data_IF_512630798617
#
_entry.id   IF_512630798617
#
_cell.length_a   1.000
_cell.length_b   1.000
_cell.length_c   1.000
_cell.angle_alpha   90.00
_cell.angle_beta   90.00
_cell.angle_gamma   90.00
#
_symmetry.space_group_name_H-M   'P 1'
#
loop_
_entity.id
_entity.type
_entity.pdbx_description
1 polymer ?
#
# COMPACT_ATOMS: atom_id res chain seq x y z
N UNK A 1 -19.31 -11.55 11.97
CA UNK A 1 -18.85 -10.74 12.66
C UNK A 1 -18.14 -9.59 11.51
N UNK A 2 -18.53 -8.30 11.33
CA UNK A 2 -17.06 -7.62 11.37
C UNK A 2 -16.84 -6.84 12.00
N UNK A 3 -15.19 -7.06 12.42
CA UNK A 3 -15.35 -6.51 13.70
C UNK A 3 -15.09 -4.82 13.25
N UNK A 4 -15.75 -3.79 14.03
CA UNK A 4 -16.16 -2.82 14.11
C UNK A 4 -14.49 -2.30 14.46
N UNK A 5 -13.58 -1.70 13.52
CA UNK A 5 -12.55 -0.62 14.13
C UNK A 5 -13.07 -0.04 14.97
N UNK A 6 -12.44 0.00 16.53
CA UNK A 6 -12.78 0.58 17.77
C UNK A 6 -12.07 1.39 17.96
N UNK A 7 -10.62 2.11 17.61
CA UNK A 7 -9.95 3.04 17.42
C UNK A 7 -10.22 4.24 16.66
N UNK A 8 -9.95 5.93 17.60
CA UNK A 8 -10.18 6.77 16.76
C UNK A 8 -9.19 6.77 15.35
N UNK A 9 -9.31 7.10 14.72
CA UNK A 9 -8.72 7.61 12.89
C UNK A 9 -7.97 9.06 13.20
N UNK A 10 -8.31 9.89 14.19
CA UNK A 10 -7.25 11.19 14.05
C UNK A 10 -6.07 10.22 14.93
N UNK A 11 -5.40 9.52 16.03
CA UNK A 11 -5.23 8.99 17.07
C UNK A 11 -4.17 8.20 15.49
N UNK A 12 -4.09 6.99 14.93
CA UNK A 12 -3.98 6.38 13.72
C UNK A 12 -3.34 7.53 12.98
N UNK A 13 -3.80 8.55 12.37
CA UNK A 13 -3.53 9.37 11.44
C UNK A 13 -2.21 10.14 11.98
N UNK A 14 -2.31 10.36 13.35
CA UNK A 14 -1.13 11.18 13.93
C UNK A 14 0.10 10.63 13.81
N UNK A 15 -0.09 9.21 14.82
CA UNK A 15 0.98 7.97 15.22
C UNK A 15 1.81 8.00 14.05
N UNK A 16 0.93 7.59 12.36
CA UNK A 16 1.65 7.42 11.63
C UNK A 16 2.54 8.43 10.52
N UNK A 17 1.78 9.64 10.56
CA UNK A 17 2.72 10.70 10.50
C UNK A 17 3.64 10.67 10.58
N UNK A 18 3.85 10.88 12.44
CA UNK A 18 5.38 10.52 13.10
C UNK A 18 6.40 9.46 12.40
N UNK A 19 5.73 8.90 11.74
CA UNK A 19 6.82 7.62 11.71
C UNK A 19 7.07 7.39 9.54
N UNK A 20 7.53 8.10 9.15
CA UNK A 20 8.33 8.25 8.11
C UNK A 20 8.13 7.12 7.21
N UNK A 21 8.56 5.93 7.85
CA UNK A 21 9.20 4.32 7.24
C UNK A 21 7.87 4.08 6.83
N UNK A 22 6.67 4.26 7.22
CA UNK A 22 5.38 3.45 7.47
C UNK A 22 4.39 4.47 5.92
N UNK A 23 4.99 5.55 5.41
CA UNK A 23 3.97 6.31 4.52
C UNK A 23 4.99 7.11 3.32
N UNK A 24 6.39 7.42 3.57
CA UNK A 24 7.10 7.75 2.62
C UNK A 24 8.25 6.28 2.28
N UNK A 25 7.64 6.53 0.81
CA UNK A 25 8.11 5.27 0.18
C UNK A 25 9.47 5.65 -0.70
N UNK A 26 9.88 7.53 -0.63
CA UNK A 26 11.07 7.46 -1.14
C UNK A 26 12.60 7.59 -0.23
N UNK A 27 12.28 7.56 1.13
CA UNK A 27 13.37 7.01 1.80
C UNK A 27 13.75 5.91 2.18
N UNK A 28 15.26 5.72 2.02
CA UNK A 28 16.16 4.37 2.48
C UNK A 28 15.12 3.57 3.83
N UNK A 29 14.95 4.56 4.48
CA UNK A 29 14.57 3.99 5.76
C UNK A 29 12.65 2.83 5.63
N UNK A 30 12.72 3.92 4.62
CA UNK A 30 11.08 2.77 4.13
C UNK A 30 11.60 1.22 3.60
N UNK A 31 12.83 0.95 3.37
CA UNK A 31 13.77 -0.35 3.08
C UNK A 31 13.98 -1.61 3.91
N UNK A 32 14.35 -1.04 5.21
CA UNK A 32 14.18 -1.82 6.01
C UNK A 32 12.90 -2.36 6.83
N UNK A 33 12.86 -3.57 7.09
CA UNK A 33 11.75 -4.46 7.14
C UNK A 33 11.71 -4.40 9.06
N UNK A 34 12.80 -4.03 9.84
CA UNK A 34 12.46 -4.52 11.09
C UNK A 34 12.40 -3.19 11.57
N UNK A 35 12.77 -1.73 10.96
CA UNK A 35 11.73 -0.56 11.59
C UNK A 35 10.62 -0.37 11.14
N UNK A 36 9.99 -0.79 9.84
CA UNK A 36 8.69 -0.93 9.38
C UNK A 36 7.82 -1.75 10.51
N UNK A 37 8.07 -2.70 11.00
CA UNK A 37 7.47 -3.94 11.57
C UNK A 37 7.59 -3.13 13.47
N UNK A 38 8.52 -2.60 14.01
CA UNK A 38 8.63 -1.81 14.70
C UNK A 38 7.86 -0.53 15.10
N UNK A 39 7.54 -0.02 14.02
CA UNK A 39 6.48 1.20 13.79
C UNK A 39 5.50 0.63 13.70
N UNK A 40 5.40 -0.22 13.16
CA UNK A 40 3.46 -0.96 13.37
C UNK A 40 3.32 -1.72 14.82
N UNK A 41 4.31 -2.07 15.27
CA UNK A 41 4.37 -2.37 16.58
C UNK A 41 4.21 -1.37 17.81
N UNK A 42 4.75 0.20 17.65
CA UNK A 42 4.42 1.65 18.39
C UNK A 42 3.31 1.65 17.99
N UNK A 43 2.61 1.81 16.87
CA UNK A 43 1.36 2.32 16.28
C UNK A 43 0.48 1.65 17.07
N UNK A 44 0.70 0.01 17.11
CA UNK A 44 -0.81 -0.84 17.86
C UNK A 44 -0.89 -0.78 19.23
N UNK A 45 0.91 -0.17 19.94
CA UNK A 45 0.88 -0.26 21.53
C UNK A 45 0.52 1.29 21.63
N UNK A 46 0.29 2.07 20.86
CA UNK A 46 0.10 3.76 21.16
C UNK A 46 -1.55 3.31 21.20
N UNK A 47 -2.66 2.48 20.40
CA UNK A 47 -4.30 2.32 20.21
C UNK A 47 -4.55 1.91 21.35
N UNK A 48 -3.84 0.61 21.20
CA UNK A 48 -4.30 -0.59 22.50
C UNK A 48 -3.58 -0.52 23.89
N UNK A 49 -3.57 -0.06 24.31
CA UNK A 49 -2.35 -0.08 26.01
C UNK A 49 -2.02 -1.15 26.37
N UNK A 50 -3.11 -2.40 25.82
CA UNK A 50 -2.58 -3.53 26.72
C UNK A 50 -1.61 -4.60 25.43
N UNK A 51 -1.78 -3.50 24.47
CA UNK A 51 -1.13 -4.56 23.23
C UNK A 51 0.06 -5.59 23.54
N UNK A 52 1.13 -5.02 24.34
CA UNK A 52 1.85 -5.66 24.91
C UNK A 52 2.04 -7.24 25.94
N UNK A 53 0.77 -7.11 26.61
CA UNK A 53 0.11 -8.07 27.60
C UNK A 53 -0.56 -9.06 26.56
N UNK A 54 -0.77 -8.91 25.20
CA UNK A 54 -1.88 -9.85 24.87
C UNK A 54 -0.45 -11.01 23.91
N UNK A 55 -1.23 -12.17 23.67
CA UNK A 55 -1.34 -13.31 22.92
C UNK A 55 -0.38 -12.74 21.54
N UNK A 56 0.09 -13.37 20.72
CA UNK A 56 0.49 -13.47 19.70
C UNK A 56 -0.44 -12.82 18.63
N UNK A 57 -1.69 -13.97 18.33
CA UNK A 57 -2.72 -14.18 17.97
C UNK A 57 -3.57 -12.91 17.74
N UNK A 58 -3.77 -11.85 18.91
CA UNK A 58 -4.74 -11.16 18.81
C UNK A 58 -3.62 -9.94 18.89
N UNK A 59 -2.09 -9.86 18.98
CA UNK A 59 -1.41 -8.57 17.90
C UNK A 59 -1.37 -8.96 16.66
N UNK A 60 -1.24 -9.84 15.84
CA UNK A 60 -1.14 -10.26 14.75
C UNK A 60 -2.94 -9.69 14.11
N UNK A 61 -3.95 -9.57 14.53
CA UNK A 61 -5.51 -8.74 14.64
C UNK A 61 -5.08 -8.02 14.27
N UNK A 62 -5.29 -7.48 15.91
CA UNK A 62 -4.92 -5.55 15.71
C UNK A 62 -4.21 -5.44 14.38
N UNK A 63 -3.12 -5.28 14.62
CA UNK A 63 -1.91 -5.29 13.68
C UNK A 63 -2.76 -5.29 12.25
N UNK A 64 -3.04 -6.17 11.71
CA UNK A 64 -3.28 -6.46 10.11
C UNK A 64 -5.26 -5.54 10.32
N UNK A 65 -5.76 -5.15 11.30
CA UNK A 65 -6.81 -4.44 11.72
C UNK A 65 -6.25 -2.95 11.06
N UNK A 66 -5.33 -2.45 12.05
CA UNK A 66 -4.87 -1.40 11.55
C UNK A 66 -4.49 -1.14 10.45
N UNK A 67 -3.60 -1.98 9.83
CA UNK A 67 -2.82 -1.80 8.71
C UNK A 67 -3.57 -1.87 7.32
N UNK A 68 -4.72 -3.00 7.72
CA UNK A 68 -6.16 -2.55 6.33
C UNK A 68 -7.04 -1.15 6.45
N UNK A 69 -6.91 -0.70 7.67
CA UNK A 69 -7.91 0.37 8.09
C UNK A 69 -6.67 2.13 7.24
N UNK A 70 -5.64 1.72 7.85
CA UNK A 70 -4.56 3.04 7.06
C UNK A 70 -4.70 2.64 5.68
N UNK A 71 -4.51 1.42 5.11
CA UNK A 71 -4.39 1.57 3.11
C UNK A 71 -5.78 2.37 3.07
N UNK A 72 -7.22 1.70 3.55
CA UNK A 72 -8.52 1.81 3.11
C UNK A 72 -8.66 3.55 3.42
N UNK A 73 -8.06 4.54 4.09
CA UNK A 73 -7.30 5.82 4.68
C UNK A 73 -6.68 6.28 3.55
N UNK A 74 -5.47 5.84 3.12
CA UNK A 74 -5.14 6.01 2.22
C UNK A 74 -5.15 5.80 0.73
N UNK A 75 -6.15 4.63 0.35
CA UNK A 75 -7.36 4.58 -0.92
C UNK A 75 -7.89 5.69 -1.28
N UNK A 76 -9.01 6.25 0.03
CA UNK A 76 -9.92 6.69 -0.07
C UNK A 76 -9.17 8.57 -0.46
N UNK A 77 -8.27 8.61 0.41
CA UNK A 77 -7.63 10.07 0.09
C UNK A 77 -7.13 10.26 -1.49
N UNK A 78 -6.24 9.21 -1.68
CA UNK A 78 -5.45 8.92 -3.34
C UNK A 78 -6.83 9.37 -4.35
N UNK A 79 -7.66 8.62 -4.32
CA UNK A 79 -9.17 8.80 -5.00
C UNK A 79 -9.53 10.06 -5.14
N UNK A 80 -9.67 10.70 -3.97
CA UNK A 80 -10.39 12.22 -3.73
C UNK A 80 -9.12 12.86 -4.57
N UNK A 81 -8.11 12.98 -4.40
CA UNK A 81 -7.05 13.55 -5.38
C UNK A 81 -6.98 13.59 -6.44
N UNK A 82 -7.34 12.24 -7.49
CA UNK A 82 -7.56 12.22 -8.43
C UNK A 82 -8.31 12.83 -9.36
N UNK A 83 -9.50 13.08 -8.46
CA UNK A 83 -10.89 13.45 -9.08
C UNK A 83 -10.28 15.20 -9.80
N UNK A 84 -10.29 15.02 -11.07
CA UNK A 84 -10.02 16.10 -11.94
C UNK A 84 -11.09 17.48 -11.34
N UNK A 85 -10.39 18.91 -12.16
CA UNK A 85 -11.07 19.51 -11.96
C UNK A 85 -12.55 19.48 -12.66
N UNK A 86 -13.73 19.55 -13.06
CA UNK A 86 -14.82 19.86 -13.81
C UNK A 86 -16.27 18.76 -12.99
N UNK A 87 -15.57 17.76 -11.85
CA UNK A 87 -16.58 17.28 -10.78
C UNK A 87 -17.19 18.29 -9.69
N UNK A 88 -18.41 18.45 -9.81
CA UNK A 88 -19.14 19.73 -8.46
C UNK A 88 -18.46 19.40 -7.28
N UNK A 89 -17.87 20.41 -6.44
CA UNK A 89 -16.94 20.24 -5.33
C UNK A 89 -17.00 19.41 -4.55
N UNK A 90 -16.92 17.71 -4.51
CA UNK A 90 -17.02 16.54 -3.64
C UNK A 90 -16.34 17.29 -2.36
N UNK A 91 -17.35 17.13 -1.47
CA UNK A 91 -16.99 17.34 0.22
C UNK A 91 -15.61 17.18 0.52
N UNK A 92 -14.61 18.02 0.80
CA UNK A 92 -13.36 18.06 1.57
C UNK A 92 -13.64 16.49 2.38
N UNK A 93 -12.35 15.52 1.99
CA UNK A 93 -12.31 14.39 3.12
C UNK A 93 -12.06 15.16 4.53
N UNK A 94 -13.03 14.41 5.29
CA UNK A 94 -13.35 15.06 6.80
C UNK A 94 -11.21 15.23 7.63
N UNK A 95 -10.87 14.30 6.65
CA UNK A 95 -9.78 14.40 7.49
C UNK A 95 -8.47 14.34 6.09
N UNK A 96 -8.70 15.09 5.05
CA UNK A 96 -7.81 15.76 4.36
C UNK A 96 -6.64 16.61 4.69
N UNK A 97 -7.03 17.66 5.87
CA UNK A 97 -5.65 18.43 6.54
C UNK A 97 -4.48 17.60 7.41
N UNK A 98 -5.44 16.66 7.97
CA UNK A 98 -4.39 15.65 8.70
C UNK A 98 -3.35 14.49 7.88
N UNK A 99 -3.84 14.63 6.33
CA UNK A 99 -3.49 13.41 5.33
C UNK A 99 -2.40 14.21 4.51
N UNK A 100 -2.07 15.72 4.15
CA UNK A 100 -1.64 16.18 3.37
C UNK A 100 0.04 15.83 3.13
N UNK A 101 0.40 15.42 4.49
CA UNK A 101 1.86 15.20 4.50
C UNK A 101 2.21 14.28 3.89
N UNK A 102 0.68 13.15 3.03
CA UNK A 102 0.78 11.99 2.04
C UNK A 102 0.99 12.93 0.39
N UNK A 103 0.98 14.36 0.45
CA UNK A 103 0.71 14.53 -1.03
C UNK A 103 2.36 15.10 -0.97
N UNK A 104 3.34 15.24 -0.33
CA UNK A 104 4.71 15.18 -0.54
C UNK A 104 5.66 13.87 -1.13
N UNK A 105 4.52 13.55 -0.93
CA UNK A 105 5.35 12.00 -1.72
C UNK A 105 4.60 11.59 -3.02
N UNK A 106 3.65 12.21 -3.18
CA UNK A 106 2.75 12.09 -4.48
C UNK A 106 3.26 12.98 -5.80
N UNK A 107 3.10 14.13 -4.90
CA UNK A 107 4.07 15.08 -6.10
C UNK A 107 5.58 14.95 -6.13
N UNK A 108 5.96 14.59 -6.98
CA UNK A 108 7.44 14.31 -7.34
C UNK A 108 7.64 15.81 -7.42
N UNK A 109 8.71 16.41 -6.71
CA UNK A 109 8.92 17.94 -6.72
C UNK A 109 9.06 18.34 -8.27
N UNK A 110 8.52 19.26 -8.10
CA UNK A 110 8.25 20.46 -10.16
C UNK A 110 9.39 21.31 -9.09
N UNK A 111 10.85 21.19 -8.91
CA UNK A 111 11.60 21.22 -9.24
C UNK A 111 13.08 21.31 -9.79
N UNK A 112 13.46 21.99 -11.02
CA UNK A 112 14.69 21.24 -11.55
C UNK A 112 15.23 20.30 -12.37
N UNK A 113 15.01 20.32 -13.61
CA UNK A 113 15.59 20.29 -14.91
C UNK A 113 15.14 20.41 -16.15
N UNK A 114 14.93 21.50 -16.96
CA UNK A 114 14.48 21.58 -18.20
C UNK A 114 15.59 20.55 -19.12
N UNK A 115 15.55 19.22 -19.81
CA UNK A 115 16.13 18.81 -21.02
C UNK A 115 14.99 18.58 -21.99
N UNK A 116 14.75 19.18 -22.81
CA UNK A 116 13.51 18.72 -23.85
C UNK A 116 14.75 17.94 -24.95
N UNK A 117 14.77 16.72 -25.16
CA UNK A 117 15.68 15.94 -25.95
C UNK A 117 14.46 14.97 -26.79
N UNK A 118 13.82 16.25 -27.71
CA UNK A 118 13.28 15.48 -28.97
C UNK A 118 13.86 14.41 -29.59
N UNK A 119 14.16 13.15 -30.29
CA UNK A 119 14.46 12.79 -31.27
C UNK A 119 13.11 11.44 -31.92
N UNK A 120 12.86 12.20 -32.63
CA UNK A 120 11.47 11.76 -33.08
C UNK A 120 12.51 10.61 -34.35
N UNK A 121 12.24 8.83 -34.51
CA UNK A 121 12.45 8.32 -35.60
C UNK A 121 11.25 7.32 -35.47
N UNK A 122 10.27 7.43 -35.94
CA UNK A 122 9.43 6.25 -36.80
C UNK A 122 10.38 4.96 -37.04
N UNK A 123 9.46 4.15 -37.15
CA UNK A 123 9.27 2.71 -37.82
C UNK A 123 8.57 1.85 -37.07
N UNK A 124 7.27 1.55 -37.83
CA UNK A 124 6.96 0.07 -37.65
C UNK A 124 7.32 -1.31 -38.26
N UNK A 125 7.20 -2.59 -37.97
CA UNK A 125 6.46 -3.15 -38.60
C UNK A 125 5.14 -3.89 -37.60
N UNK A 126 3.90 -4.32 -38.17
CA UNK A 126 3.61 -5.04 -38.03
C UNK A 126 3.59 -6.69 -38.38
N UNK A 127 3.01 -7.51 -37.31
CA UNK A 127 2.62 -8.62 -37.58
C UNK A 127 1.83 -9.73 -36.50
N UNK A 128 0.45 -9.66 -36.36
CA UNK A 128 -0.39 -10.86 -36.52
C UNK A 128 -0.40 -11.82 -35.10
N UNK A 129 -1.13 -11.79 -34.55
CA UNK A 129 -2.36 -13.18 -33.92
C UNK A 129 -1.79 -14.36 -34.07
N UNK A 130 -1.49 -15.15 -32.87
CA UNK A 130 -2.75 -15.92 -32.90
C UNK A 130 -1.96 -16.70 -31.04
N UNK A 131 -2.36 -16.98 -30.34
CA UNK A 131 -2.28 -18.04 -28.86
C UNK A 131 -3.74 -18.11 -28.51
N UNK A 132 -4.03 -19.41 -29.53
CA UNK A 132 -5.14 -20.24 -28.71
C UNK A 132 -4.98 -21.26 -27.77
N UNK A 133 -5.45 -21.07 -26.60
CA UNK A 133 -5.48 -22.15 -25.71
C UNK A 133 -4.93 -23.62 -25.72
N UNK A 134 -3.88 -23.84 -25.16
CA UNK A 134 -3.70 -24.84 -24.53
C UNK A 134 -4.21 -25.67 -22.98
N UNK A 135 -5.42 -26.51 -23.32
CA UNK A 135 -5.73 -27.75 -22.44
C UNK A 135 -5.54 -28.89 -23.06
N UNK A 136 -5.40 -29.67 -21.56
CA UNK A 136 -5.29 -31.01 -21.65
C UNK A 136 -4.11 -31.57 -22.29
N UNK A 137 -3.24 -32.61 -21.31
CA UNK A 137 -3.38 -33.99 -21.30
C UNK A 137 -2.55 -34.34 -19.79
N UNK A 138 -3.38 -35.08 -19.50
CA UNK A 138 -3.23 -36.17 -18.53
C UNK A 138 -1.72 -37.11 -19.08
N UNK A 139 -1.16 -37.08 -17.99
CA UNK A 139 -0.47 -39.07 -17.84
C UNK A 139 -0.52 -39.05 -16.36
N UNK A 140 -0.64 -40.38 -16.04
CA UNK A 140 -0.75 -40.89 -14.79
C UNK A 140 0.16 -41.29 -14.03
N UNK A 141 0.95 -41.69 -12.58
CA UNK A 141 1.37 -42.27 -12.15
C UNK A 141 1.89 -43.98 -12.12
N UNK A 142 2.64 -44.59 -12.24
CA UNK A 142 3.35 -44.73 -10.72
C UNK A 142 5.00 -44.77 -9.87
N UNK A 143 5.07 -44.52 -8.99
CA UNK A 143 6.04 -45.05 -7.71
C UNK A 143 6.16 -46.36 -8.03
N UNK A 144 7.28 -47.41 -7.83
CA UNK A 144 7.47 -48.14 -7.00
C UNK A 144 9.76 -48.74 -6.60
N UNK A 145 10.03 -48.44 -5.72
CA UNK A 145 10.43 -49.46 -4.88
C UNK A 145 12.12 -49.44 -5.21
N UNK A 146 13.27 -49.23 -4.87
CA UNK A 146 14.53 -49.18 -4.82
C UNK A 146 14.65 -50.45 -3.93
N UNK A 147 15.07 -51.78 -4.46
CA UNK A 147 15.73 -52.62 -3.67
C UNK A 147 17.12 -52.23 -2.91
N UNK A 148 17.35 -52.95 -1.78
CA UNK A 148 18.76 -53.22 -1.44
C UNK A 148 19.56 -54.19 -2.28
#
# INVERSE_FOLDING_TARGET
MAKKFKYDFYSLIEIIESKECLWDKTKEVSKDKVLRRNAWRDVCAFLEPNFEDMDQKNKDEITSAVMNKWSNIRDTFTKSLKTKSGQAAKKKYIYSDNLQFLLKTVTPDETDSSIPTENDSESLPESQQTSHSNLDQSIPSPSVTVHL
#
